data_IF_581595593372
#
_entry.id   IF_581595593372
#
_cell.length_a   1.000
_cell.length_b   1.000
_cell.length_c   1.000
_cell.angle_alpha   90.00
_cell.angle_beta   90.00
_cell.angle_gamma   90.00
#
_symmetry.space_group_name_H-M   'P 1'
#
loop_
_entity.id
_entity.type
_entity.pdbx_description
1 polymer ?
#
# COMPACT_ATOMS: atom_id res chain seq x y z
N UNK A 1 5.93 10.26 6.09
CA UNK A 1 7.01 11.74 5.92
C UNK A 1 7.20 10.76 4.52
N UNK A 2 7.17 12.09 2.82
CA UNK A 2 7.60 11.35 1.57
C UNK A 2 8.78 10.64 1.53
N UNK A 3 9.53 9.88 0.70
CA UNK A 3 10.71 9.49 -0.27
C UNK A 3 11.66 10.44 0.00
N UNK A 4 11.10 12.07 -0.73
CA UNK A 4 11.67 13.34 -0.52
C UNK A 4 12.56 13.41 0.85
N UNK A 5 11.30 13.29 1.97
CA UNK A 5 11.99 14.00 3.35
C UNK A 5 12.98 12.66 4.12
N UNK A 6 13.12 11.56 3.47
CA UNK A 6 14.27 10.33 3.90
C UNK A 6 15.63 10.32 3.02
N UNK A 7 15.53 10.64 1.83
CA UNK A 7 16.47 10.79 0.68
C UNK A 7 17.17 12.17 1.00
N UNK A 8 17.04 12.99 1.27
CA UNK A 8 17.33 14.66 1.68
C UNK A 8 17.58 15.35 3.01
N UNK A 9 17.28 14.10 3.86
CA UNK A 9 17.84 14.32 5.77
C UNK A 9 19.47 13.76 5.61
N UNK A 10 20.50 14.33 4.19
CA UNK A 10 21.44 14.19 4.67
C UNK A 10 22.14 15.47 4.84
N UNK A 11 23.07 16.00 5.89
CA UNK A 11 23.57 16.64 6.25
C UNK A 11 23.99 17.57 4.63
N UNK A 12 23.61 18.79 4.35
CA UNK A 12 24.80 19.56 3.86
C UNK A 12 25.54 19.85 4.64
N UNK A 13 27.06 19.19 3.79
CA UNK A 13 28.60 19.49 4.21
C UNK A 13 28.79 20.83 3.78
N UNK A 14 28.66 22.22 4.94
CA UNK A 14 28.87 23.36 4.44
C UNK A 14 30.45 23.14 4.08
N UNK A 15 30.77 23.18 3.02
CA UNK A 15 32.15 23.82 2.42
C UNK A 15 32.17 25.09 2.71
N UNK A 16 33.10 25.44 3.76
CA UNK A 16 33.78 26.61 4.20
C UNK A 16 34.53 26.72 3.17
N UNK A 17 34.88 28.10 2.45
CA UNK A 17 35.97 28.83 1.53
C UNK A 17 36.88 28.45 1.81
N UNK A 18 37.31 27.96 0.60
CA UNK A 18 38.52 27.55 -0.10
C UNK A 18 38.88 28.39 -1.54
N UNK A 19 39.47 29.34 -1.81
CA UNK A 19 39.69 29.99 -3.01
C UNK A 19 39.14 29.09 -4.44
N UNK A 20 38.93 30.38 -5.15
CA UNK A 20 38.27 29.89 -6.40
C UNK A 20 38.78 28.80 -7.34
N UNK A 21 40.26 28.91 -7.16
CA UNK A 21 41.32 27.84 -7.79
C UNK A 21 41.50 26.78 -6.93
N UNK A 22 40.98 26.57 -5.79
CA UNK A 22 41.48 25.00 -5.80
C UNK A 22 40.06 23.88 -5.31
N UNK A 23 38.77 25.45 -5.53
CA UNK A 23 37.46 24.80 -5.83
C UNK A 23 37.43 24.02 -6.76
N UNK A 24 37.82 24.88 -7.72
CA UNK A 24 38.46 24.35 -9.47
C UNK A 24 39.00 22.91 -9.50
N UNK A 25 40.52 22.50 -8.96
CA UNK A 25 40.92 21.54 -8.78
C UNK A 25 39.91 20.43 -7.70
N UNK A 26 39.80 20.67 -6.92
CA UNK A 26 39.07 19.94 -5.83
C UNK A 26 38.02 19.24 -6.70
N UNK A 27 36.95 20.05 -7.53
CA UNK A 27 36.35 19.60 -8.32
C UNK A 27 36.11 18.85 -9.66
N UNK A 28 37.85 18.88 -10.19
CA UNK A 28 38.12 17.92 -11.23
C UNK A 28 38.34 17.10 -10.64
N UNK A 29 39.22 16.96 -9.33
CA UNK A 29 39.38 15.86 -8.66
C UNK A 29 38.35 14.94 -8.39
N UNK A 30 36.82 15.40 -8.02
CA UNK A 30 35.74 14.88 -7.40
C UNK A 30 35.08 14.20 -8.57
N UNK A 31 35.22 15.39 -9.88
CA UNK A 31 34.95 14.37 -11.20
C UNK A 31 35.68 13.25 -11.84
N UNK A 32 36.78 13.39 -11.77
CA UNK A 32 37.68 12.17 -11.85
C UNK A 32 37.63 10.93 -11.46
N UNK A 33 37.80 11.28 -9.63
CA UNK A 33 37.52 10.01 -8.93
C UNK A 33 35.91 9.54 -9.09
N UNK A 34 35.28 10.27 -9.70
CA UNK A 34 33.39 9.78 -10.68
C UNK A 34 33.63 9.26 -11.72
N UNK A 35 34.03 9.66 -12.59
CA UNK A 35 34.70 9.19 -13.82
C UNK A 35 35.25 7.67 -13.48
N UNK A 36 36.28 7.52 -12.72
CA UNK A 36 37.52 6.42 -13.10
C UNK A 36 36.37 5.22 -11.56
N UNK A 37 35.56 5.94 -10.38
CA UNK A 37 35.19 5.14 -9.77
C UNK A 37 34.11 4.25 -10.79
N UNK A 38 33.47 4.14 -11.70
CA UNK A 38 32.64 3.44 -12.26
C UNK A 38 30.99 3.56 -12.06
N UNK A 39 30.13 4.42 -12.00
CA UNK A 39 29.12 4.18 -11.15
C UNK A 39 28.04 3.19 -11.74
N UNK A 40 27.62 3.08 -10.19
CA UNK A 40 26.98 1.55 -10.19
C UNK A 40 26.04 1.39 -11.27
N UNK A 41 25.98 0.50 -12.02
CA UNK A 41 25.42 0.01 -13.44
C UNK A 41 24.25 -0.63 -12.63
N UNK A 42 22.74 0.23 -13.32
CA UNK A 42 21.59 -0.68 -13.18
C UNK A 42 21.29 -1.40 -14.45
N UNK A 43 21.23 -2.60 -14.21
CA UNK A 43 20.52 -3.66 -15.59
C UNK A 43 19.06 -3.87 -14.87
N UNK A 44 18.31 -3.80 -16.06
CA UNK A 44 17.27 -5.02 -16.16
C UNK A 44 17.77 -5.90 -17.46
N UNK A 45 17.08 -7.18 -17.21
CA UNK A 45 17.41 -8.58 -17.67
C UNK A 45 18.87 -8.26 -18.23
N UNK A 46 19.83 -7.80 -18.09
CA UNK A 46 21.20 -7.97 -18.30
C UNK A 46 21.31 -6.92 -19.07
N UNK A 47 20.63 -5.82 -19.54
CA UNK A 47 21.04 -4.83 -19.91
C UNK A 47 20.97 -3.24 -19.60
N UNK A 48 21.77 -2.45 -19.36
CA UNK A 48 22.72 -1.24 -18.39
C UNK A 48 20.97 -0.45 -19.16
N UNK A 49 20.04 -0.04 -18.12
CA UNK A 49 19.09 0.76 -18.13
C UNK A 49 19.51 2.04 -17.63
N UNK A 50 20.70 2.28 -16.56
CA UNK A 50 20.96 3.21 -16.29
C UNK A 50 22.13 3.47 -15.46
N UNK A 51 22.99 4.46 -14.83
CA UNK A 51 24.06 4.67 -14.43
C UNK A 51 24.16 5.40 -13.40
N UNK A 52 24.34 5.20 -12.19
CA UNK A 52 24.46 5.75 -10.96
C UNK A 52 25.62 6.46 -10.85
N UNK A 53 26.14 7.80 -10.80
CA UNK A 53 26.92 8.54 -10.00
C UNK A 53 26.77 9.30 -9.00
N UNK A 54 27.33 8.51 -7.71
CA UNK A 54 27.20 8.85 -6.62
C UNK A 54 28.24 8.09 -5.55
N UNK A 55 27.82 8.73 -4.50
CA UNK A 55 28.55 7.71 -2.74
C UNK A 55 27.44 6.37 -2.95
N UNK A 56 27.81 5.19 -2.82
CA UNK A 56 26.66 4.22 -1.83
C UNK A 56 27.77 3.58 -0.79
N UNK A 57 26.59 3.16 -0.05
CA UNK A 57 27.05 2.80 1.17
C UNK A 57 25.99 1.61 0.96
N UNK A 58 27.56 0.14 1.15
CA UNK A 58 26.43 -0.93 0.75
C UNK A 58 25.99 -0.97 -0.89
N UNK A 59 24.37 -1.52 -0.84
CA UNK A 59 24.12 -1.57 -1.77
C UNK A 59 23.15 0.09 -1.58
N UNK A 60 22.83 0.26 -0.89
CA UNK A 60 22.57 1.96 -1.11
C UNK A 60 22.91 3.25 -1.64
N UNK A 61 22.55 4.02 -2.38
CA UNK A 61 22.92 5.18 -2.77
C UNK A 61 22.52 6.15 -1.71
N UNK A 62 23.45 6.97 -1.46
CA UNK A 62 23.66 7.88 -0.78
C UNK A 62 23.90 8.76 -1.05
N UNK A 63 24.35 9.38 -1.98
CA UNK A 63 24.28 10.75 -2.66
C UNK A 63 25.45 10.79 -4.59
N UNK A 64 24.17 11.05 -4.91
CA UNK A 64 24.61 10.80 -6.50
C UNK A 64 23.34 11.70 -7.48
N UNK A 65 23.80 11.26 -9.05
CA UNK A 65 22.68 11.54 -9.55
C UNK A 65 22.56 10.53 -10.87
N UNK A 66 21.52 9.60 -10.97
CA UNK A 66 21.07 8.78 -11.63
C UNK A 66 20.79 9.37 -13.30
N UNK A 67 21.46 8.42 -14.61
CA UNK A 67 21.30 8.96 -15.56
C UNK A 67 20.64 7.54 -16.62
N UNK A 68 19.58 7.85 -16.95
CA UNK A 68 18.90 6.49 -18.06
C UNK A 68 20.23 6.94 -19.39
N UNK A 69 19.98 5.62 -19.70
CA UNK A 69 20.65 5.20 -20.68
C UNK A 69 19.61 5.40 -22.17
N UNK A 70 18.16 5.35 -21.95
CA UNK A 70 17.51 5.29 -22.68
C UNK A 70 16.84 6.41 -23.14
N UNK A 71 17.39 7.30 -23.07
CA UNK A 71 16.31 9.08 -22.98
C UNK A 71 15.30 9.34 -22.09
N UNK A 72 14.52 8.36 -21.56
CA UNK A 72 13.17 8.35 -20.66
C UNK A 72 13.22 9.20 -20.14
N UNK A 73 14.30 10.58 -19.91
CA UNK A 73 13.66 11.91 -18.94
C UNK A 73 13.97 11.11 -18.06
N UNK A 74 14.40 10.62 -17.11
CA UNK A 74 14.29 10.58 -15.66
C UNK A 74 13.72 9.26 -15.25
N UNK A 75 13.56 8.34 -15.76
CA UNK A 75 13.05 6.61 -15.46
C UNK A 75 13.73 6.23 -15.53
N UNK A 76 13.99 5.26 -14.61
CA UNK A 76 14.73 3.81 -14.83
C UNK A 76 14.04 2.93 -13.84
N UNK A 77 14.20 1.70 -15.00
CA UNK A 77 13.49 0.43 -14.69
C UNK A 77 14.47 -0.22 -13.87
N UNK A 78 13.79 -1.53 -13.11
CA UNK A 78 14.79 -2.78 -12.14
C UNK A 78 15.69 -2.04 -11.58
N UNK A 79 16.14 -0.94 -10.66
CA UNK A 79 16.68 -1.13 -9.79
C UNK A 79 16.21 -1.89 -8.29
N UNK A 80 17.45 -2.10 -7.44
CA UNK A 80 17.12 -2.43 -6.16
C UNK A 80 17.84 -1.63 -5.26
N UNK A 81 16.94 -0.92 -4.08
CA UNK A 81 17.17 -0.22 -3.27
C UNK A 81 17.30 -0.81 -1.69
N UNK A 82 18.55 -0.36 -0.98
CA UNK A 82 18.25 -0.85 0.71
C UNK A 82 17.97 0.56 1.48
N UNK A 83 17.54 0.94 2.31
CA UNK A 83 17.23 1.91 3.14
C UNK A 83 18.07 1.92 4.26
N UNK A 84 18.02 2.78 5.16
CA UNK A 84 18.91 2.24 6.49
C UNK A 84 18.38 1.84 7.70
N UNK A 85 17.00 2.15 7.46
CA UNK A 85 15.49 1.61 8.16
C UNK A 85 15.43 -0.01 7.92
N UNK A 86 16.01 -0.70 6.93
CA UNK A 86 15.95 -1.96 6.70
C UNK A 86 14.65 -2.32 5.56
N UNK A 87 13.92 -0.90 5.39
CA UNK A 87 13.12 -1.51 4.07
C UNK A 87 13.84 -1.24 2.90
N UNK A 88 13.28 -2.17 2.04
CA UNK A 88 13.80 -2.17 0.72
C UNK A 88 12.90 -2.31 -0.87
N UNK A 89 12.80 -1.20 -1.79
CA UNK A 89 12.41 -1.20 -3.15
C UNK A 89 12.91 -2.43 -4.15
N UNK A 90 12.43 -2.47 -4.95
CA UNK A 90 12.65 -3.29 -6.35
C UNK A 90 11.71 -2.52 -7.51
N UNK A 91 12.33 -2.16 -8.38
CA UNK A 91 11.39 -1.64 -9.37
C UNK A 91 11.72 -0.36 -9.90
N UNK A 92 10.95 0.52 -10.96
CA UNK A 92 11.08 1.86 -11.70
C UNK A 92 11.52 3.02 -10.91
N UNK A 93 12.12 3.99 -11.08
CA UNK A 93 12.33 5.21 -10.68
C UNK A 93 11.67 6.29 -11.59
N UNK A 94 11.01 7.45 -10.94
CA UNK A 94 10.99 8.58 -11.96
C UNK A 94 11.40 9.80 -10.91
N UNK A 95 12.40 10.71 -11.20
CA UNK A 95 13.10 11.59 -10.53
C UNK A 95 12.93 11.61 -8.82
N UNK A 96 14.11 10.11 -8.44
CA UNK A 96 14.18 9.38 -7.83
C UNK A 96 12.73 8.85 -6.73
N UNK A 97 11.26 9.06 -6.91
CA UNK A 97 10.13 8.62 -6.43
C UNK A 97 10.11 6.71 -7.48
N UNK A 98 9.53 6.36 -6.39
CA UNK A 98 9.26 4.98 -6.92
C UNK A 98 7.99 5.00 -8.05
N UNK A 99 8.25 4.75 -9.46
CA UNK A 99 7.36 4.70 -10.42
C UNK A 99 7.47 3.35 -11.15
N UNK A 100 6.04 2.75 -11.58
CA UNK A 100 6.00 1.69 -12.72
C UNK A 100 5.99 0.43 -11.55
N UNK A 101 5.81 -0.58 -12.11
CA UNK A 101 5.79 -1.71 -11.51
C UNK A 101 7.17 -1.78 -10.66
N UNK A 102 6.73 -2.35 -9.70
CA UNK A 102 7.31 -2.29 -8.16
C UNK A 102 7.41 -3.17 -7.19
N UNK A 103 8.30 -3.84 -6.08
CA UNK A 103 8.27 -4.49 -4.74
C UNK A 103 8.70 -3.80 -4.01
N UNK A 104 7.72 -3.01 -2.79
CA UNK A 104 8.45 -2.28 -1.44
C UNK A 104 8.35 -3.10 -0.16
N UNK A 105 9.26 -3.65 0.42
CA UNK A 105 9.19 -3.89 1.57
C UNK A 105 9.33 -2.95 2.43
N UNK A 106 8.55 -2.68 3.67
CA UNK A 106 8.68 -1.20 4.25
C UNK A 106 9.71 -2.31 5.54
N UNK A 107 9.82 -1.09 6.67
CA UNK A 107 10.82 -1.31 7.93
C UNK A 107 9.87 -2.62 8.58
N UNK A 108 9.12 -2.89 8.91
CA UNK A 108 8.01 -3.71 9.77
C UNK A 108 7.96 -4.93 9.16
N UNK A 109 8.21 -4.78 7.69
CA UNK A 109 8.17 -6.60 6.84
C UNK A 109 6.64 -6.28 5.81
N UNK A 110 6.13 -5.52 6.01
CA UNK A 110 5.09 -5.65 4.99
C UNK A 110 5.24 -5.57 3.80
N UNK A 111 5.13 -6.08 2.37
CA UNK A 111 5.31 -6.07 1.10
C UNK A 111 3.89 -5.60 -0.15
N UNK A 112 4.62 -4.43 -0.22
CA UNK A 112 3.62 -3.87 -1.47
C UNK A 112 3.95 -3.95 -2.54
N UNK A 113 3.44 -4.57 -3.34
CA UNK A 113 3.44 -4.87 -4.64
C UNK A 113 2.33 -4.37 -5.78
N UNK A 114 2.69 -3.76 -7.05
CA UNK A 114 1.98 -2.98 -7.56
C UNK A 114 2.97 -1.91 -8.65
N UNK A 115 1.75 -1.28 -8.98
CA UNK A 115 2.10 -0.02 -9.96
C UNK A 115 2.39 1.10 -8.76
N UNK A 116 3.31 1.76 -8.69
CA UNK A 116 4.00 2.67 -8.05
C UNK A 116 3.85 4.29 -8.74
N UNK A 117 3.30 5.56 -8.57
CA UNK A 117 3.04 6.40 -8.80
C UNK A 117 3.76 7.81 -7.86
N UNK A 118 4.68 8.79 -7.92
CA UNK A 118 4.70 9.60 -6.65
C UNK A 118 5.39 8.60 -5.86
N UNK A 119 5.66 7.34 -5.69
CA UNK A 119 6.36 6.68 -4.58
C UNK A 119 4.93 5.77 -3.74
N UNK A 120 4.07 5.69 -4.04
CA UNK A 120 2.51 5.42 -3.62
C UNK A 120 2.34 4.32 -4.45
N UNK A 121 1.66 3.57 -3.85
CA UNK A 121 0.56 2.03 -4.82
C UNK A 121 -0.41 2.96 -5.64
N UNK A 122 -0.52 2.92 -6.87
CA UNK A 122 -1.65 3.38 -7.78
C UNK A 122 -2.08 2.15 -8.83
N UNK A 123 -3.66 2.03 -8.77
CA UNK A 123 -4.18 1.12 -9.80
C UNK A 123 -4.26 -0.10 -8.88
N UNK A 124 -4.22 -1.15 -9.68
CA UNK A 124 -4.14 -2.28 -9.31
C UNK A 124 -2.75 -2.93 -8.36
N UNK A 125 -2.91 -3.42 -7.38
CA UNK A 125 -1.63 -4.06 -6.52
C UNK A 125 -2.01 -4.91 -5.52
N UNK A 126 -1.03 -5.27 -4.63
CA UNK A 126 -1.39 -5.95 -3.31
C UNK A 126 -0.07 -5.53 -2.83
N UNK A 127 -0.58 -5.86 -1.05
CA UNK A 127 0.23 -5.90 0.10
C UNK A 127 -0.12 -7.38 1.03
N UNK A 128 1.12 -7.42 1.14
CA UNK A 128 1.00 -8.34 2.68
C UNK A 128 1.65 -7.89 3.98
N UNK A 129 0.68 -8.27 4.67
CA UNK A 129 1.23 -7.30 6.00
C UNK A 129 1.85 -8.46 7.28
N UNK A 130 2.41 -7.87 7.95
CA UNK A 130 3.41 -8.49 8.85
C UNK A 130 2.53 -9.43 9.64
N UNK A 131 1.68 -9.16 10.21
CA UNK A 131 1.01 -9.83 10.70
C UNK A 131 0.52 -10.96 10.04
N UNK A 132 0.56 -11.62 8.67
CA UNK A 132 -0.17 -12.43 7.82
C UNK A 132 -1.83 -12.27 7.10
N UNK A 133 -1.91 -10.85 7.31
CA UNK A 133 -3.18 -10.45 6.60
C UNK A 133 -2.58 -10.10 4.86
N UNK A 134 -3.66 -9.93 4.29
CA UNK A 134 -3.24 -9.11 2.92
C UNK A 134 -4.11 -8.94 2.20
N UNK A 135 -4.03 -7.68 1.29
CA UNK A 135 -4.96 -7.24 0.70
C UNK A 135 -4.67 -6.91 -0.87
N UNK A 136 -5.86 -7.10 -1.93
CA UNK A 136 -5.27 -7.56 -3.20
C UNK A 136 -7.12 -6.47 -3.79
N UNK A 137 -6.48 -5.20 -5.01
CA UNK A 137 -7.27 -4.67 -5.32
C UNK A 137 -7.05 -3.47 -5.69
N UNK A 138 -7.60 -2.62 -5.78
CA UNK A 138 -7.62 -1.23 -6.12
C UNK A 138 -6.63 -0.32 -5.18
N UNK A 139 -5.95 0.89 -5.49
CA UNK A 139 -5.15 1.85 -5.16
C UNK A 139 -5.00 3.39 -5.56
N UNK A 140 -5.61 4.11 -4.71
CA UNK A 140 -5.37 5.47 -4.84
C UNK A 140 -4.47 6.05 -3.56
N UNK A 141 -3.43 6.96 -4.40
CA UNK A 141 -2.54 7.63 -3.10
C UNK A 141 -1.87 6.34 -2.32
N UNK A 142 -1.93 5.21 -2.47
CA UNK A 142 -1.33 4.40 -1.20
C UNK A 142 -1.75 3.99 -0.30
N UNK A 143 -3.39 4.34 -0.48
CA UNK A 143 -4.75 3.55 -0.04
C UNK A 143 -5.49 2.38 -0.74
N UNK A 144 -6.54 1.76 0.18
CA UNK A 144 -7.47 0.77 -0.74
C UNK A 144 -8.20 1.90 -1.36
N UNK A 145 -8.68 1.91 -2.81
CA UNK A 145 -9.46 2.79 -3.30
C UNK A 145 -10.32 2.31 -4.22
N UNK A 146 -11.22 1.75 -4.31
CA UNK A 146 -12.14 1.11 -5.15
C UNK A 146 -12.44 -0.49 -5.43
N UNK A 147 -12.34 -0.97 -5.79
CA UNK A 147 -12.49 -2.55 -5.48
C UNK A 147 -11.40 -3.51 -4.82
N UNK A 148 -11.73 -4.35 -3.83
CA UNK A 148 -10.97 -5.30 -3.20
C UNK A 148 -11.25 -5.86 -2.86
N UNK A 149 -10.00 -7.46 -1.96
CA UNK A 149 -10.30 -8.44 -0.87
C UNK A 149 -9.20 -8.09 -0.19
N UNK A 150 -9.36 -8.33 1.19
CA UNK A 150 -8.57 -8.62 2.32
C UNK A 150 -8.96 -9.82 3.12
N UNK A 151 -7.71 -9.96 3.42
CA UNK A 151 -7.99 -11.72 4.06
C UNK A 151 -6.81 -11.55 5.75
N UNK A 152 -8.28 -11.05 6.69
CA UNK A 152 -7.28 -10.96 8.02
C UNK A 152 -6.74 -12.26 8.32
N UNK A 153 -5.80 -11.44 9.17
CA UNK A 153 -4.92 -13.16 9.86
C UNK A 153 -5.87 -14.13 10.34
N UNK A 154 -6.67 -13.38 11.47
CA UNK A 154 -7.90 -14.09 12.18
C UNK A 154 -8.14 -15.87 10.81
N UNK A 155 -7.89 -15.67 9.69
CA UNK A 155 -9.09 -16.38 9.02
C UNK A 155 -10.21 -15.94 8.14
N UNK A 156 -10.47 -14.29 8.77
CA UNK A 156 -11.73 -13.60 8.43
C UNK A 156 -11.59 -13.08 6.96
N UNK A 157 -12.35 -12.52 6.09
CA UNK A 157 -12.18 -12.03 5.00
C UNK A 157 -13.31 -10.68 4.44
N UNK A 158 -12.87 -9.74 3.66
CA UNK A 158 -13.64 -8.63 2.98
C UNK A 158 -13.47 -9.09 1.76
N UNK A 159 -14.63 -9.39 0.89
CA UNK A 159 -14.52 -8.46 -0.43
C UNK A 159 -15.32 -7.74 -1.25
N UNK A 160 -15.26 -6.48 -1.32
CA UNK A 160 -16.14 -5.41 -1.38
C UNK A 160 -15.42 -3.92 -2.09
N UNK A 161 -16.22 -2.77 -2.34
CA UNK A 161 -15.85 -1.63 -1.87
C UNK A 161 -15.13 -1.07 -0.83
N UNK A 162 -13.64 -0.35 -1.10
CA UNK A 162 -12.79 0.34 0.01
C UNK A 162 -12.91 2.25 -0.47
N UNK A 163 -12.72 2.99 0.44
CA UNK A 163 -12.38 4.11 0.13
C UNK A 163 -11.43 4.52 1.48
N UNK A 164 -10.99 5.56 0.98
CA UNK A 164 -9.31 6.21 1.88
C UNK A 164 -8.90 4.64 2.64
N UNK A 165 -8.92 3.42 2.18
CA UNK A 165 -8.52 2.63 3.29
C UNK A 165 -9.22 1.79 3.75
N UNK A 166 -10.78 2.19 3.84
CA UNK A 166 -12.13 2.12 4.81
C UNK A 166 -12.85 1.42 3.67
N UNK A 167 -13.46 0.32 4.84
CA UNK A 167 -14.83 -0.37 3.79
C UNK A 167 -16.00 0.60 3.52
N UNK A 168 -16.44 0.31 1.77
CA UNK A 168 -17.42 1.60 1.90
C UNK A 168 -17.94 0.80 0.67
N UNK A 169 -19.61 1.42 0.90
CA UNK A 169 -20.44 1.00 -0.47
C UNK A 169 -20.40 -0.70 -0.01
N UNK A 170 -20.95 -1.62 -1.04
CA UNK A 170 -21.28 -2.72 -1.12
C UNK A 170 -19.97 -3.62 -0.97
N UNK A 171 -20.35 -4.68 -0.18
CA UNK A 171 -19.05 -5.65 0.32
C UNK A 171 -20.08 -7.22 0.85
N UNK A 172 -18.93 -8.24 0.81
CA UNK A 172 -19.43 -9.16 1.65
C UNK A 172 -18.49 -9.59 2.86
N UNK A 173 -18.28 -9.74 3.70
CA UNK A 173 -17.81 -9.98 5.42
C UNK A 173 -17.67 -11.59 5.71
N UNK A 174 -16.71 -12.19 5.56
CA UNK A 174 -17.03 -13.46 5.98
C UNK A 174 -16.07 -13.51 7.40
N UNK A 175 -16.86 -14.31 8.42
CA UNK A 175 -16.31 -13.68 9.69
C UNK A 175 -15.18 -15.10 10.11
N UNK A 176 -14.60 -15.41 11.14
CA UNK A 176 -13.37 -16.69 11.02
C UNK A 176 -14.03 -17.56 11.99
N UNK A 177 -15.64 -17.44 12.47
CA UNK A 177 -16.27 -18.42 12.79
C UNK A 177 -17.58 -18.51 11.54
N UNK A 178 -17.50 -18.30 10.87
CA UNK A 178 -17.90 -18.91 9.17
C UNK A 178 -19.62 -18.15 9.65
N UNK A 179 -19.58 -17.25 9.92
CA UNK A 179 -21.04 -16.30 9.95
C UNK A 179 -20.54 -15.46 8.54
N UNK A 180 -21.23 -14.47 7.96
CA UNK A 180 -21.10 -14.09 6.46
C UNK A 180 -22.15 -12.65 6.76
N UNK A 181 -21.86 -11.46 6.37
CA UNK A 181 -22.18 -10.33 6.26
C UNK A 181 -22.51 -9.95 4.37
N UNK A 182 -23.57 -9.63 4.37
CA UNK A 182 -23.33 -9.17 2.55
C UNK A 182 -24.33 -8.13 2.22
N UNK A 183 -23.68 -6.98 2.36
CA UNK A 183 -24.95 -5.34 2.09
C UNK A 183 -23.88 -3.91 2.19
N UNK A 184 -24.17 -3.17 2.71
CA UNK A 184 -23.55 -1.94 2.73
C UNK A 184 -22.61 -1.68 3.90
N UNK A 185 -21.48 -0.94 3.72
CA UNK A 185 -20.46 -0.80 4.88
C UNK A 185 -20.50 0.86 4.13
N UNK A 186 -20.08 1.70 5.64
CA UNK A 186 -19.73 2.84 5.72
C UNK A 186 -18.94 2.57 6.92
N UNK A 187 -17.20 3.51 6.14
CA UNK A 187 -16.55 3.72 7.52
C UNK A 187 -16.14 2.30 8.14
N UNK A 188 -15.68 1.20 7.72
CA UNK A 188 -15.76 0.01 8.02
C UNK A 188 -16.66 -0.75 8.59
N UNK A 189 -17.77 -0.43 9.29
CA UNK A 189 -19.08 -0.47 9.59
C UNK A 189 -20.08 -1.11 8.61
N UNK A 190 -20.68 -2.41 9.53
CA UNK A 190 -22.15 -2.59 8.63
C UNK A 190 -23.25 -0.88 8.62
N UNK A 191 -23.53 -1.09 7.34
CA UNK A 191 -24.73 -0.20 7.46
C UNK A 191 -25.49 -0.12 6.06
N UNK A 192 -26.67 0.43 6.36
CA UNK A 192 -27.78 0.64 5.01
C UNK A 192 -28.43 -1.23 4.90
N UNK A 193 -28.56 -1.55 4.06
CA UNK A 193 -29.50 -2.78 3.60
C UNK A 193 -28.09 -3.45 3.74
N UNK A 194 -28.67 -4.94 4.18
CA UNK A 194 -27.75 -6.10 4.35
C UNK A 194 -28.71 -7.45 5.06
N UNK A 195 -27.93 -8.21 4.22
CA UNK A 195 -28.23 -9.73 4.93
C UNK A 195 -26.85 -10.36 5.26
N UNK A 196 -27.40 -10.48 6.96
CA UNK A 196 -26.40 -11.55 7.83
C UNK A 196 -27.00 -13.04 8.19
N UNK A 197 -25.83 -13.89 8.02
CA UNK A 197 -26.08 -15.19 8.01
C UNK A 197 -24.92 -15.73 9.50
N UNK A 198 -25.64 -15.87 10.63
CA UNK A 198 -25.30 -16.57 11.54
C UNK A 198 -24.53 -17.41 11.58
N UNK A 199 -23.50 -17.65 12.30
CA UNK A 199 -22.57 -19.28 12.47
C UNK A 199 -23.75 -20.43 12.83
N UNK A 200 -25.00 -20.22 13.47
CA UNK A 200 -25.87 -21.16 14.25
C UNK A 200 -26.75 -21.51 12.67
N UNK A 201 -26.88 -20.58 12.06
CA UNK A 201 -27.67 -20.92 9.88
C UNK A 201 -28.74 -19.50 10.46
N UNK A 202 -28.99 -19.11 11.51
CA UNK A 202 -30.20 -18.29 11.55
C UNK A 202 -29.40 -17.09 10.32
N UNK A 203 -30.33 -16.11 9.72
CA UNK A 203 -30.64 -15.40 8.93
C UNK A 203 -30.85 -14.22 9.34
N UNK A 204 -30.60 -12.72 8.98
CA UNK A 204 -31.17 -11.70 9.15
C UNK A 204 -31.37 -10.69 7.58
N UNK A 205 -32.46 -10.25 7.39
CA UNK A 205 -32.38 -9.72 6.20
C UNK A 205 -32.74 -8.35 6.78
N UNK A 206 -32.13 -6.53 6.37
CA UNK A 206 -33.12 -5.71 6.56
C UNK A 206 -31.80 -4.25 7.16
N UNK A 207 -32.49 -3.60 7.93
CA UNK A 207 -31.30 -2.22 8.32
C UNK A 207 -30.19 -2.32 9.33
N UNK A 208 -29.40 -2.21 8.65
CA UNK A 208 -28.16 -2.00 9.77
C UNK A 208 -27.20 -0.29 9.83
N UNK A 209 -27.01 0.02 11.38
CA UNK A 209 -26.26 1.24 11.67
C UNK A 209 -25.43 0.80 12.48
N UNK A 210 -24.08 1.30 12.20
CA UNK A 210 -22.99 1.03 12.94
C UNK A 210 -22.71 -0.24 13.40
N UNK A 211 -22.96 -1.27 12.40
CA UNK A 211 -22.49 -2.58 12.77
C UNK A 211 -24.10 -2.92 14.14
N UNK A 212 -25.14 -2.47 14.26
CA UNK A 212 -26.03 -2.72 15.00
C UNK A 212 -27.21 -3.21 14.15
N UNK A 213 -28.20 -4.21 14.17
CA UNK A 213 -29.16 -4.33 13.74
C UNK A 213 -30.44 -3.28 14.38
N UNK A 214 -30.84 -2.79 13.33
CA UNK A 214 -31.45 -1.99 13.45
C UNK A 214 -33.05 -1.75 12.55
N UNK A 215 -34.18 -0.64 12.45
CA UNK A 215 -35.16 -0.38 11.49
C UNK A 215 -36.36 -1.84 11.17
N UNK A 216 -37.07 -1.85 9.87
CA UNK A 216 -37.47 -3.18 9.46
C UNK A 216 -36.31 -4.04 9.09
N UNK A 217 -36.98 -5.16 9.72
CA UNK A 217 -36.01 -6.44 8.76
C UNK A 217 -37.09 -7.81 9.16
N UNK A 218 -36.60 -9.02 8.37
CA UNK A 218 -36.38 -10.38 8.69
C UNK A 218 -35.76 -11.51 9.42
N UNK A 219 -35.96 -11.67 10.29
CA UNK A 219 -35.25 -12.76 10.94
C UNK A 219 -35.62 -14.29 10.92
N UNK A 220 -35.04 -15.12 10.28
CA UNK A 220 -35.46 -16.38 10.35
C UNK A 220 -34.74 -17.41 11.23
N UNK A 221 -34.98 -18.16 11.98
CA UNK A 221 -34.36 -18.60 12.89
C UNK A 221 -34.27 -20.07 12.45
N UNK A 222 -33.13 -20.74 12.58
CA UNK A 222 -32.61 -22.15 11.54
C UNK A 222 -33.63 -22.97 12.02
N UNK A 223 -33.05 -23.07 13.67
CA UNK A 223 -33.04 -23.93 14.18
C UNK A 223 -34.89 -24.39 14.60
N UNK A 224 -35.76 -23.82 14.44
CA UNK A 224 -37.32 -24.00 15.06
C UNK A 224 -37.79 -23.69 13.42
N UNK A 225 -37.35 -22.91 12.44
CA UNK A 225 -38.23 -23.18 11.33
C UNK A 225 -38.96 -21.68 10.78
N UNK A 226 -38.84 -20.79 12.36
CA UNK A 226 -39.89 -19.71 12.67
C UNK A 226 -39.04 -18.31 11.74
N UNK A 227 -39.82 -17.18 11.61
CA UNK A 227 -39.58 -16.34 10.64
C UNK A 227 -40.34 -15.18 11.69
N UNK A 228 -39.41 -14.23 11.95
CA UNK A 228 -39.99 -12.79 12.43
C UNK A 228 -39.87 -11.95 11.65
N UNK A 229 -40.69 -10.99 11.15
CA UNK A 229 -40.64 -9.76 10.45
C UNK A 229 -41.76 -8.80 10.84
N UNK A 230 -40.84 -7.55 11.03
CA UNK A 230 -40.94 -6.54 11.84
C UNK A 230 -39.88 -5.27 12.15
N UNK A 231 -40.26 -4.30 13.00
CA UNK A 231 -38.92 -3.67 13.98
C UNK A 231 -38.02 -4.14 14.21
N UNK A 232 -36.55 -3.54 14.36
CA UNK A 232 -35.61 -4.05 15.48
C UNK A 232 -35.25 -2.57 15.93
N UNK A 233 -34.81 -3.03 17.31
CA UNK A 233 -34.27 -1.73 18.53
C UNK A 233 -32.91 -2.21 18.54
N UNK A 234 -31.75 -1.72 18.39
CA UNK A 234 -30.63 -2.37 19.35
C UNK A 234 -30.44 -3.94 18.83
N UNK A 235 -30.61 -4.53 17.93
CA UNK A 235 -30.40 -5.71 17.74
C UNK A 235 -32.03 -6.83 18.20
N UNK A 236 -32.96 -6.06 19.02
CA UNK A 236 -34.17 -6.62 19.37
C UNK A 236 -34.88 -6.69 18.81
N UNK A 237 -35.74 -7.28 18.52
CA UNK A 237 -37.30 -7.51 17.76
C UNK A 237 -38.36 -6.51 18.72
N UNK A 238 -39.07 -5.97 18.19
CA UNK A 238 -40.06 -5.35 18.66
C UNK A 238 -41.32 -6.15 18.21
N UNK A 239 -41.74 -6.91 19.44
CA UNK A 239 -43.01 -7.81 19.14
C UNK A 239 -44.16 -7.29 20.15
N UNK A 240 -45.27 -6.51 19.51
CA UNK A 240 -46.45 -5.70 19.80
C UNK A 240 -47.31 -6.71 20.35
#
# INVERSE_FOLDING_TARGET
MSIEERLYRTPVVHVLGIGAAAAAATFLVLVLVFLLCGGCILTDNGEVTARYFGIMKGDVPTLGVFRSTDGSGGRINGIRVKFKDGSRYEGGLHYLNFSGKGVYTDKDGNVYSGSFENGKLEGQGSVKYADGSSFTGDFALGLADGYGEMIYADGSSYKGYFKSGEKSGKGTLIYADGSVYTGDFERDMRHGEGKYRFASGDTYTGEFRNNVITGYGTYFFYASGRVFTGEFVAGIPQIN
#
